data_IF_776898022849
#
_entry.id   IF_776898022849
#
_cell.length_a   1.000
_cell.length_b   1.000
_cell.length_c   1.000
_cell.angle_alpha   90.00
_cell.angle_beta   90.00
_cell.angle_gamma   90.00
#
_symmetry.space_group_name_H-M   'P 1'
#
loop_
_entity.id
_entity.type
_entity.pdbx_description
1 polymer ?
#
# COMPACT_ATOMS: atom_id res chain seq x y z
N UNK A 1 8.09 -78.33 2.51
CA UNK A 1 7.81 -77.31 3.00
C UNK A 1 8.47 -75.95 1.95
N UNK A 2 7.39 -75.37 1.33
CA UNK A 2 7.50 -74.04 0.26
C UNK A 2 7.97 -72.91 1.54
N UNK A 3 8.64 -72.54 1.41
CA UNK A 3 9.00 -71.09 2.17
C UNK A 3 8.64 -70.12 0.85
N UNK A 4 7.36 -69.44 1.32
CA UNK A 4 6.76 -68.01 0.41
C UNK A 4 7.67 -66.92 0.88
N UNK A 5 8.56 -66.37 0.22
CA UNK A 5 9.36 -65.25 0.36
C UNK A 5 8.39 -63.88 0.38
N UNK A 6 8.11 -63.32 0.88
CA UNK A 6 6.70 -62.50 0.98
C UNK A 6 8.00 -61.13 0.14
N UNK A 7 7.47 -60.60 -1.17
CA UNK A 7 8.15 -59.72 -1.43
C UNK A 7 7.92 -58.06 -0.66
N UNK A 8 8.81 -57.45 -0.24
CA UNK A 8 8.35 -56.24 -0.14
C UNK A 8 7.98 -55.29 -0.94
N UNK A 9 6.52 -54.40 -0.38
CA UNK A 9 6.07 -53.56 -1.44
C UNK A 9 6.91 -52.36 -1.96
N UNK A 10 6.67 -51.91 -3.20
CA UNK A 10 7.48 -51.17 -3.90
C UNK A 10 8.17 -50.13 -3.27
N UNK A 11 6.92 -49.83 -2.71
CA UNK A 11 7.29 -48.44 -1.72
C UNK A 11 8.35 -48.64 -0.11
N UNK A 12 8.47 -49.64 -0.12
CA UNK A 12 9.22 -50.24 0.87
C UNK A 12 11.04 -49.63 0.97
N UNK A 13 11.52 -48.72 1.53
CA UNK A 13 12.95 -48.21 1.73
C UNK A 13 13.74 -49.12 2.95
N UNK A 14 14.61 -49.72 2.41
CA UNK A 14 15.53 -50.45 3.40
C UNK A 14 15.80 -49.81 4.66
N UNK A 15 15.84 -50.13 5.60
CA UNK A 15 16.21 -49.75 6.98
C UNK A 15 17.78 -49.34 6.91
N UNK A 16 18.92 -49.67 6.17
CA UNK A 16 20.31 -49.49 5.90
C UNK A 16 20.30 -47.75 4.97
N UNK A 17 19.24 -47.57 4.13
CA UNK A 17 18.66 -46.42 3.90
C UNK A 17 17.88 -45.48 4.44
N UNK A 18 17.46 -45.35 5.73
CA UNK A 18 17.08 -44.64 6.91
C UNK A 18 17.93 -43.83 7.70
N UNK A 19 17.52 -42.61 8.23
CA UNK A 19 18.43 -41.59 8.99
C UNK A 19 17.44 -41.59 9.85
N UNK A 20 17.37 -41.74 10.88
CA UNK A 20 15.88 -41.21 12.09
C UNK A 20 14.28 -41.27 11.44
N UNK A 21 14.71 -42.55 11.04
CA UNK A 21 13.34 -42.85 10.11
C UNK A 21 12.81 -42.25 8.80
N UNK A 22 13.82 -41.22 7.95
CA UNK A 22 13.84 -40.44 6.76
C UNK A 22 14.73 -41.68 5.43
N UNK A 23 14.12 -41.62 4.31
CA UNK A 23 15.06 -42.08 3.50
C UNK A 23 15.88 -40.80 3.24
N UNK A 24 17.34 -41.50 3.44
CA UNK A 24 18.57 -40.89 3.20
C UNK A 24 18.72 -40.49 1.65
N UNK A 25 17.71 -40.80 0.67
CA UNK A 25 18.12 -40.18 -0.75
C UNK A 25 17.31 -39.07 -0.54
N UNK A 26 16.29 -38.66 0.18
CA UNK A 26 15.61 -37.65 0.19
C UNK A 26 16.37 -36.19 0.95
N UNK A 27 17.26 -36.68 1.13
CA UNK A 27 17.80 -35.20 2.06
C UNK A 27 18.50 -34.47 1.47
N UNK A 28 19.05 -34.80 0.03
CA UNK A 28 20.05 -33.63 -0.63
C UNK A 28 18.44 -32.75 -1.25
N UNK A 29 17.47 -33.58 -1.64
CA UNK A 29 16.74 -32.46 -2.00
C UNK A 29 16.07 -32.07 -1.12
N UNK A 30 15.48 -32.20 0.26
CA UNK A 30 15.03 -31.71 1.20
C UNK A 30 15.94 -30.58 1.64
N UNK A 31 17.26 -31.12 1.84
CA UNK A 31 18.69 -29.86 2.14
C UNK A 31 18.36 -28.35 1.13
N UNK A 32 17.80 -28.89 0.17
CA UNK A 32 18.22 -28.29 -1.08
C UNK A 32 16.84 -27.25 -1.27
N UNK A 33 15.58 -27.60 -0.85
CA UNK A 33 14.25 -26.97 -0.49
C UNK A 33 14.46 -25.90 0.43
N UNK A 34 15.16 -26.38 1.76
CA UNK A 34 15.24 -25.75 2.96
C UNK A 34 16.36 -24.29 2.40
N UNK A 35 17.07 -24.34 2.03
CA UNK A 35 18.33 -23.41 1.54
C UNK A 35 17.56 -22.90 0.93
N UNK A 36 16.48 -22.81 -0.10
CA UNK A 36 15.86 -22.52 -0.98
C UNK A 36 14.64 -21.24 -0.56
N UNK A 37 14.12 -21.89 0.73
CA UNK A 37 13.19 -21.68 1.60
C UNK A 37 14.08 -20.29 2.34
N UNK A 38 15.09 -20.49 3.25
CA UNK A 38 16.13 -19.83 4.04
C UNK A 38 16.85 -18.56 3.14
N UNK A 39 16.52 -18.90 1.90
CA UNK A 39 16.76 -17.60 0.77
C UNK A 39 15.66 -16.64 0.73
N UNK A 40 14.54 -17.80 0.75
CA UNK A 40 13.69 -16.79 0.60
C UNK A 40 12.80 -15.80 1.39
N UNK A 41 13.24 -16.62 2.78
CA UNK A 41 13.05 -16.06 3.99
C UNK A 41 13.43 -14.59 4.62
N UNK A 42 15.09 -15.29 4.54
CA UNK A 42 16.07 -14.00 5.12
C UNK A 42 16.67 -13.48 3.69
N UNK A 43 17.02 -14.18 2.47
CA UNK A 43 18.02 -13.88 1.56
C UNK A 43 17.21 -12.21 1.12
N UNK A 44 16.00 -12.60 0.52
CA UNK A 44 15.22 -11.27 0.04
C UNK A 44 15.11 -10.11 0.97
N UNK A 45 14.49 -10.46 2.43
CA UNK A 45 14.00 -9.35 2.85
C UNK A 45 15.35 -8.64 3.70
N UNK A 46 16.77 -9.57 3.70
CA UNK A 46 17.94 -8.77 3.60
C UNK A 46 18.47 -8.07 2.76
N UNK A 47 18.12 -8.48 1.19
CA UNK A 47 18.62 -7.46 -0.14
C UNK A 47 17.90 -6.44 -0.05
N UNK A 48 16.58 -6.47 0.21
CA UNK A 48 15.31 -5.29 0.44
C UNK A 48 16.39 -4.50 1.70
N UNK A 49 16.39 -4.37 2.68
CA UNK A 49 16.32 -4.37 3.73
C UNK A 49 18.09 -3.16 3.40
N UNK A 50 19.30 -3.76 2.58
CA UNK A 50 20.20 -3.10 1.90
C UNK A 50 20.46 -2.45 1.04
N UNK A 51 19.12 -2.22 0.42
CA UNK A 51 18.79 -1.09 -0.88
C UNK A 51 18.65 0.55 0.54
N UNK A 52 19.81 1.40 0.30
CA UNK A 52 19.56 2.54 1.12
C UNK A 52 18.19 3.06 0.37
N UNK A 53 17.52 3.41 1.01
CA UNK A 53 16.01 4.50 0.58
C UNK A 53 16.66 6.09 0.73
N UNK A 54 16.76 6.43 -1.07
CA UNK A 54 17.28 7.43 -1.25
C UNK A 54 16.23 8.80 -1.16
N UNK A 55 15.44 8.75 -0.92
CA UNK A 55 14.16 9.81 -0.41
C UNK A 55 13.45 9.41 0.35
N UNK A 56 13.98 9.12 1.95
CA UNK A 56 13.27 8.73 3.14
C UNK A 56 12.66 10.50 4.14
N UNK A 57 11.40 10.69 3.85
CA UNK A 57 10.24 11.32 4.86
C UNK A 57 10.90 11.42 6.27
N UNK A 58 12.00 12.90 5.98
CA UNK A 58 12.03 13.58 7.72
C UNK A 58 11.00 14.41 8.52
N UNK A 59 11.47 14.53 9.93
CA UNK A 59 10.50 15.31 10.47
C UNK A 59 10.53 16.75 9.68
N UNK A 60 9.54 17.16 9.63
CA UNK A 60 9.17 18.78 9.07
C UNK A 60 9.20 18.66 7.68
N UNK A 61 9.29 17.06 7.09
CA UNK A 61 8.89 17.08 5.19
C UNK A 61 7.46 17.24 5.11
N UNK A 62 7.18 18.17 4.41
CA UNK A 62 5.70 18.42 4.01
C UNK A 62 5.14 18.13 2.49
N UNK A 63 4.26 17.06 2.07
CA UNK A 63 4.06 17.09 0.94
C UNK A 63 3.17 18.70 0.18
N UNK A 64 3.83 18.90 -1.07
CA UNK A 64 2.97 20.06 -1.98
C UNK A 64 1.56 19.31 -2.64
N UNK A 65 0.53 19.47 -2.59
CA UNK A 65 -0.77 19.05 -3.04
C UNK A 65 -1.07 19.73 -4.22
N UNK A 66 -0.29 20.96 -4.25
CA UNK A 66 -0.32 22.15 -5.14
C UNK A 66 -1.12 23.26 -4.60
N UNK A 67 -1.32 24.06 -5.26
CA UNK A 67 -2.27 26.03 -5.05
C UNK A 67 -2.59 26.10 -3.90
N UNK A 68 -1.11 25.76 -2.81
CA UNK A 68 -0.88 26.05 -1.59
C UNK A 68 -1.54 25.28 -0.50
N UNK A 69 -2.03 23.94 -1.06
CA UNK A 69 -2.64 23.13 -0.24
C UNK A 69 -1.49 21.77 0.43
N UNK A 70 -1.47 20.93 1.65
CA UNK A 70 -0.71 20.69 1.91
C UNK A 70 -0.85 19.23 2.56
N UNK A 71 -0.15 18.35 3.12
CA UNK A 71 -0.04 17.14 3.77
C UNK A 71 1.32 17.15 4.32
N UNK A 72 0.95 16.41 5.68
CA UNK A 72 2.52 15.93 6.54
C UNK A 72 2.48 14.38 6.45
N UNK A 73 3.54 14.05 5.86
CA UNK A 73 3.65 12.97 5.55
C UNK A 73 4.30 12.10 6.95
N UNK A 74 3.88 11.05 7.15
CA UNK A 74 4.48 9.92 8.36
C UNK A 74 5.93 9.83 7.94
N UNK A 75 6.86 9.95 9.03
CA UNK A 75 8.31 10.19 9.41
C UNK A 75 8.75 8.46 9.08
N UNK A 76 10.04 7.85 8.40
CA UNK A 76 10.14 7.11 8.31
C UNK A 76 9.31 6.38 6.50
N UNK A 77 8.62 6.75 6.19
CA UNK A 77 8.23 6.54 5.29
C UNK A 77 9.34 6.82 3.78
N UNK A 78 8.91 5.94 2.71
CA UNK A 78 9.47 6.92 1.57
C UNK A 78 8.64 7.38 0.53
N UNK A 79 10.01 8.41 0.16
CA UNK A 79 9.25 9.36 -0.92
C UNK A 79 9.36 8.76 -2.30
N UNK A 80 8.42 7.77 -3.16
CA UNK A 80 8.85 7.47 -4.59
C UNK A 80 8.87 8.14 -5.98
N UNK A 81 7.85 9.31 -5.67
CA UNK A 81 7.35 9.96 -6.44
C UNK A 81 6.63 11.32 -5.98
N UNK A 82 6.88 12.61 -6.48
CA UNK A 82 6.10 14.06 -6.07
C UNK A 82 7.29 14.67 -5.19
N UNK A 83 6.54 15.91 -4.85
CA UNK A 83 6.94 16.99 -4.48
C UNK A 83 6.88 17.36 -3.11
N UNK A 84 8.27 17.69 -2.28
CA UNK A 84 8.14 18.58 -0.81
C UNK A 84 7.91 20.19 -1.20
N UNK A 85 7.12 20.47 -0.27
CA UNK A 85 7.13 22.57 -0.22
C UNK A 85 8.72 23.10 0.00
N UNK A 86 8.46 24.19 -0.98
CA UNK A 86 9.73 24.51 -0.88
C UNK A 86 11.13 24.01 -1.87
N UNK A 87 10.49 22.70 -2.00
CA UNK A 87 11.76 22.04 -3.04
C UNK A 87 11.11 22.62 -4.89
N UNK A 88 11.88 23.10 -5.61
CA UNK A 88 11.49 22.69 -7.34
C UNK A 88 9.91 24.05 -7.54
N UNK A 89 9.66 23.72 -8.61
CA UNK A 89 8.45 24.34 -9.40
C UNK A 89 7.13 23.91 -8.30
N UNK A 90 6.04 24.25 -7.72
CA UNK A 90 4.87 24.53 -7.07
C UNK A 90 4.46 23.05 -7.74
N UNK A 91 3.28 21.94 -7.51
CA UNK A 91 2.87 21.06 -7.62
C UNK A 91 1.63 21.84 -8.11
N UNK A 92 0.74 21.29 -9.26
CA UNK A 92 -0.75 21.52 -10.10
C UNK A 92 -1.17 20.23 -9.55
N UNK A 93 -1.93 21.53 -8.93
CA UNK A 93 -3.26 20.42 -8.23
C UNK A 93 -4.59 19.41 -9.29
N UNK A 94 -4.16 19.89 -10.56
CA UNK A 94 -4.94 19.08 -11.55
C UNK A 94 -4.47 18.31 -12.12
N UNK A 95 -3.09 17.83 -12.07
CA UNK A 95 -2.07 16.73 -12.57
C UNK A 95 -1.55 16.20 -11.73
N UNK A 96 -1.51 16.62 -9.92
CA UNK A 96 -0.89 15.99 -8.94
C UNK A 96 -0.57 14.64 -9.23
N UNK A 97 0.34 13.71 -8.90
CA UNK A 97 1.13 12.40 -8.25
C UNK A 97 1.80 12.47 -7.51
N UNK A 98 1.89 12.30 -6.08
CA UNK A 98 2.43 11.61 -5.27
C UNK A 98 2.63 10.09 -4.83
N UNK A 99 3.34 9.66 -4.56
CA UNK A 99 3.57 8.18 -4.11
C UNK A 99 4.04 7.86 -2.96
N UNK A 100 3.95 7.76 -1.44
CA UNK A 100 5.27 7.46 -0.25
C UNK A 100 4.67 5.66 -0.22
N UNK A 101 5.37 5.42 0.46
CA UNK A 101 5.41 3.75 0.64
C UNK A 101 6.74 3.52 1.82
N UNK A 102 6.21 2.19 2.99
CA UNK A 102 6.84 1.78 3.91
C UNK A 102 6.32 0.51 3.93
N UNK A 103 7.22 -0.60 4.09
CA UNK A 103 6.79 -1.87 4.72
C UNK A 103 6.16 -2.94 3.84
N UNK A 104 5.09 -2.46 2.93
CA UNK A 104 4.21 -3.21 2.47
C UNK A 104 2.93 -2.73 2.15
N UNK A 105 3.01 -1.25 2.28
CA UNK A 105 1.66 -0.23 2.22
C UNK A 105 2.61 0.78 1.70
N UNK A 106 1.41 1.54 0.65
CA UNK A 106 1.47 2.53 0.17
C UNK A 106 0.67 3.98 0.17
N UNK A 107 0.70 4.51 -0.10
CA UNK A 107 -0.13 6.14 0.15
C UNK A 107 0.24 6.86 -1.40
N UNK A 108 -0.65 6.77 -2.48
CA UNK A 108 -0.93 7.81 -3.50
C UNK A 108 -1.91 8.63 -3.33
N UNK A 109 -1.20 9.75 -3.59
CA UNK A 109 -1.83 11.09 -4.00
C UNK A 109 -2.63 11.43 -5.47
N UNK A 110 -3.35 11.55 -5.78
CA UNK A 110 -3.48 12.04 -7.11
C UNK A 110 -4.75 13.14 -7.07
N UNK A 111 -4.24 13.77 -8.00
CA UNK A 111 -4.84 15.40 -8.19
C UNK A 111 -5.27 15.45 -9.70
N UNK A 112 -6.79 15.65 -9.63
CA UNK A 112 -7.11 15.82 -11.27
C UNK A 112 -8.16 17.26 -11.31
N UNK A 113 -8.35 17.79 -12.24
CA UNK A 113 -9.86 18.39 -12.32
C UNK A 113 -10.80 18.04 -12.24
N UNK A 114 -11.83 17.87 -11.79
CA UNK A 114 -13.29 17.46 -11.57
C UNK A 114 -14.65 18.44 -11.17
N UNK A 115 -15.57 18.30 -11.55
CA UNK A 115 -16.95 19.47 -11.28
C UNK A 115 -17.69 18.26 -10.90
N UNK A 116 -18.14 18.89 -9.67
CA UNK A 116 -19.44 17.79 -8.91
C UNK A 116 -18.70 18.01 -7.30
N UNK A 117 -19.70 17.09 -6.41
CA UNK A 117 -18.91 16.33 -5.20
C UNK A 117 -18.30 15.92 -4.81
N UNK A 118 -17.03 15.43 -3.80
CA UNK A 118 -16.27 14.36 -3.62
C UNK A 118 -16.78 12.86 -4.06
N UNK A 119 -17.88 12.53 -3.72
CA UNK A 119 -18.63 11.75 -3.47
C UNK A 119 -18.61 11.22 -5.30
N UNK A 120 -19.34 12.15 -6.14
CA UNK A 120 -19.78 11.36 -7.16
C UNK A 120 -18.39 11.90 -7.97
N UNK A 121 -17.17 12.21 -7.72
CA UNK A 121 -15.85 11.92 -7.92
C UNK A 121 -15.01 10.53 -7.66
N UNK A 122 -15.94 9.68 -6.69
CA UNK A 122 -15.25 9.00 -6.04
C UNK A 122 -16.10 7.47 -6.85
N UNK A 123 -17.38 7.70 -6.94
CA UNK A 123 -18.45 7.00 -8.17
C UNK A 123 -17.29 6.90 -9.92
N UNK A 124 -16.87 8.18 -9.95
CA UNK A 124 -16.29 8.11 -11.51
C UNK A 124 -14.89 7.68 -11.66
N UNK A 125 -14.29 7.72 -9.82
CA UNK A 125 -12.95 6.84 -10.07
C UNK A 125 -13.36 5.08 -9.95
N UNK A 126 -14.05 4.29 -9.35
CA UNK A 126 -14.60 3.21 -9.39
C UNK A 126 -15.06 3.29 -10.54
N UNK A 127 -16.07 4.25 -10.92
CA UNK A 127 -16.81 3.60 -12.56
C UNK A 127 -15.61 3.52 -13.75
N UNK A 128 -14.45 4.18 -13.49
CA UNK A 128 -13.37 3.95 -14.64
C UNK A 128 -12.39 3.03 -14.31
N UNK A 129 -12.48 3.02 -13.33
CA UNK A 129 -11.41 1.44 -12.47
C UNK A 129 -12.25 0.32 -13.65
N UNK A 130 -13.42 -0.10 -13.38
CA UNK A 130 -14.44 -1.04 -13.42
C UNK A 130 -14.16 -2.34 -12.69
N UNK A 131 -15.27 -3.29 -12.57
CA UNK A 131 -15.53 -3.76 -11.49
C UNK A 131 -14.00 -4.89 -10.95
N UNK A 132 -13.34 -4.48 -10.56
CA UNK A 132 -11.57 -4.68 -10.08
C UNK A 132 -12.73 -6.04 -9.03
N UNK A 133 -12.43 -7.49 -8.99
CA UNK A 133 -12.70 -8.62 -7.69
C UNK A 133 -12.09 -8.23 -6.19
N UNK A 134 -13.72 -7.61 -5.87
CA UNK A 134 -13.26 -7.14 -4.26
C UNK A 134 -14.47 -7.00 -3.60
N UNK A 135 -13.96 -6.76 -2.13
CA UNK A 135 -15.58 -6.27 -1.19
C UNK A 135 -15.49 -4.77 -0.79
N UNK A 136 -16.39 -3.89 -1.14
CA UNK A 136 -16.18 -2.67 -0.86
C UNK A 136 -17.03 -2.31 0.66
N UNK A 137 -16.45 -1.79 1.78
CA UNK A 137 -17.06 -1.16 2.46
C UNK A 137 -18.31 -0.01 2.15
N UNK A 138 -18.77 0.48 3.52
CA UNK A 138 -20.02 1.25 3.90
C UNK A 138 -18.96 2.38 3.80
N UNK A 139 -19.66 3.44 2.76
CA UNK A 139 -19.13 5.04 2.31
C UNK A 139 -19.22 5.37 3.91
N UNK A 140 -17.52 6.34 4.11
CA UNK A 140 -18.02 7.21 5.65
C UNK A 140 -17.42 8.45 5.22
N UNK A 141 -17.37 9.62 5.85
CA UNK A 141 -17.31 10.48 5.73
C UNK A 141 -15.31 11.14 6.78
N UNK A 142 -14.86 11.33 6.30
CA UNK A 142 -13.73 12.13 6.70
C UNK A 142 -13.04 13.84 6.51
N UNK A 143 -13.21 14.15 8.02
CA UNK A 143 -13.05 15.74 8.35
C UNK A 143 -11.34 15.83 7.98
N UNK A 144 -10.62 16.32 8.01
CA UNK A 144 -9.13 16.72 8.24
C UNK A 144 -9.14 17.66 9.39
N UNK A 145 -8.41 18.08 9.77
CA UNK A 145 -7.42 18.98 11.40
C UNK A 145 -8.44 20.63 10.48
N UNK A 146 -7.72 20.68 9.08
CA UNK A 146 -8.31 22.19 8.69
C UNK A 146 -9.57 22.34 8.60
N UNK A 147 -10.78 21.31 8.37
CA UNK A 147 -11.96 21.28 8.36
C UNK A 147 -12.32 20.72 7.01
N UNK A 148 -10.90 20.41 6.11
CA UNK A 148 -11.81 19.85 4.71
C UNK A 148 -12.38 18.21 5.14
N UNK A 149 -13.88 18.09 4.05
CA UNK A 149 -14.60 16.97 4.40
C UNK A 149 -14.42 16.27 2.87
N UNK A 150 -14.26 15.18 3.08
CA UNK A 150 -14.23 14.34 2.18
C UNK A 150 -15.13 13.28 2.19
N UNK A 151 -15.20 11.90 1.33
CA UNK A 151 -15.69 11.01 1.20
C UNK A 151 -14.59 9.72 1.59
N UNK A 152 -14.80 8.83 2.12
CA UNK A 152 -13.68 7.57 2.38
C UNK A 152 -14.54 5.97 2.19
N UNK A 153 -13.41 5.13 1.30
CA UNK A 153 -14.54 3.89 1.09
C UNK A 153 -13.42 3.00 1.42
N UNK A 154 -13.44 2.40 2.12
CA UNK A 154 -12.78 0.90 2.67
C UNK A 154 -12.86 -0.23 1.55
N UNK A 155 -12.01 -0.97 1.42
CA UNK A 155 -11.99 -2.09 0.49
C UNK A 155 -11.13 -3.21 0.66
N UNK A 156 -11.69 -4.46 0.55
CA UNK A 156 -10.71 -5.86 0.40
C UNK A 156 -10.75 -6.79 -0.78
N UNK A 157 -9.51 -6.78 -1.47
CA UNK A 157 -9.77 -7.68 -2.62
C UNK A 157 -8.28 -8.21 -2.63
N UNK A 158 -7.89 -9.30 -3.71
CA UNK A 158 -7.11 -10.07 -4.03
C UNK A 158 -5.52 -9.53 -3.82
N UNK A 159 -5.82 -8.08 -4.55
CA UNK A 159 -4.46 -7.32 -4.22
C UNK A 159 -3.86 -6.55 -2.59
N UNK A 160 -5.12 -6.84 -1.72
CA UNK A 160 -5.21 -6.54 -0.34
C UNK A 160 -6.43 -5.79 0.39
N UNK A 161 -5.63 -4.84 0.92
CA UNK A 161 -6.35 -3.87 1.52
C UNK A 161 -6.91 -2.67 1.22
N UNK A 162 -6.99 -1.67 0.92
CA UNK A 162 -7.30 -0.64 0.46
C UNK A 162 -8.50 0.37 0.99
N UNK A 163 -7.89 1.75 1.24
CA UNK A 163 -8.60 3.22 1.72
C UNK A 163 -8.58 4.09 0.21
N UNK A 164 -9.74 4.42 -0.28
CA UNK A 164 -10.00 5.26 -0.94
C UNK A 164 -10.60 6.62 -0.55
N UNK A 165 -9.91 7.66 -0.60
CA UNK A 165 -10.36 9.04 0.12
C UNK A 165 -10.44 9.66 -0.85
N UNK A 166 -11.87 10.31 -0.94
CA UNK A 166 -11.96 11.74 -2.04
C UNK A 166 -12.26 12.96 -1.69
N UNK A 167 -11.27 13.92 -1.78
CA UNK A 167 -11.54 15.40 -1.36
C UNK A 167 -11.88 16.32 -2.64
N UNK A 168 -12.41 17.64 -2.30
CA UNK A 168 -12.72 18.51 -2.86
C UNK A 168 -11.26 19.82 -2.56
N UNK A 169 -10.35 19.82 -3.48
CA UNK A 169 -9.29 21.02 -2.74
C UNK A 169 -9.37 22.44 -2.61
N UNK A 170 -10.41 23.39 -2.51
CA UNK A 170 -10.59 24.59 -2.79
C UNK A 170 -9.24 24.96 -2.57
N UNK A 171 -9.06 26.25 -3.88
CA UNK A 171 -8.32 27.14 -3.58
C UNK A 171 -9.17 28.47 -2.65
N UNK A 172 -8.20 29.44 -2.74
CA UNK A 172 -8.45 30.95 -2.22
C UNK A 172 -9.71 31.27 -3.34
N UNK A 173 -10.83 31.26 -2.42
CA UNK A 173 -12.30 32.21 -3.03
C UNK A 173 -12.73 31.11 -3.80
N UNK A 174 -12.63 29.71 -4.05
CA UNK A 174 -13.01 29.24 -5.02
C UNK A 174 -13.91 27.92 -4.34
N UNK A 175 -15.08 27.99 -5.28
CA UNK A 175 -15.99 26.62 -5.05
C UNK A 175 -15.53 26.00 -4.72
N UNK A 176 -16.08 25.13 -3.73
CA UNK A 176 -15.47 23.53 -2.97
C UNK A 176 -15.76 22.60 -4.80
N UNK A 177 -17.10 22.65 -5.36
CA UNK A 177 -17.46 21.77 -6.15
C UNK A 177 -16.77 21.93 -7.28
N UNK A 178 -16.53 23.16 -7.96
CA UNK A 178 -15.09 23.48 -8.93
C UNK A 178 -13.95 23.20 -8.80
N UNK A 179 -13.32 23.31 -7.56
CA UNK A 179 -12.43 22.59 -6.65
C UNK A 179 -11.53 21.75 -7.32
N UNK A 180 -10.51 21.06 -7.61
CA UNK A 180 -9.83 20.41 -7.68
C UNK A 180 -10.10 19.25 -7.27
N UNK A 181 -10.34 18.04 -7.49
CA UNK A 181 -10.37 16.98 -6.65
C UNK A 181 -9.13 15.91 -6.11
N UNK A 182 -9.17 15.46 -5.43
CA UNK A 182 -7.95 14.62 -4.79
C UNK A 182 -8.29 13.26 -4.40
N UNK A 183 -7.90 12.38 -4.72
CA UNK A 183 -7.88 10.96 -4.68
C UNK A 183 -6.27 10.73 -3.65
N UNK A 184 -6.77 10.20 -2.28
CA UNK A 184 -6.12 9.22 -1.49
C UNK A 184 -6.13 8.29 -1.44
N UNK A 185 -5.21 7.34 -1.91
CA UNK A 185 -5.24 5.60 -1.78
C UNK A 185 -4.43 5.22 -0.99
N UNK A 186 -4.96 4.36 -0.22
CA UNK A 186 -4.17 3.74 0.85
C UNK A 186 -3.65 2.29 -0.17
N UNK A 187 -2.97 1.29 0.10
CA UNK A 187 -2.81 0.09 -0.82
C UNK A 187 -1.66 -1.15 0.79
N UNK A 188 -2.41 -1.73 1.38
CA UNK A 188 -1.71 -2.43 2.28
C UNK A 188 -1.71 -3.76 1.97
N UNK A 189 -1.03 -4.82 1.68
CA UNK A 189 -1.16 -6.39 1.77
C UNK A 189 -2.11 -6.95 3.04
N UNK A 190 -2.87 -7.70 2.78
CA UNK A 190 -3.84 -8.22 3.31
C UNK A 190 -4.12 -8.48 4.71
N UNK A 191 -5.07 -7.79 6.02
CA UNK A 191 -4.84 -7.83 7.31
C UNK A 191 -3.62 -6.91 8.02
N UNK A 192 -3.51 -5.88 6.88
CA UNK A 192 -2.48 -5.54 7.42
C UNK A 192 -2.38 -3.56 7.46
N UNK A 193 -3.91 -3.27 7.31
CA UNK A 193 -4.54 -2.00 6.83
C UNK A 193 -4.15 -1.97 8.76
N UNK A 194 -4.83 -2.49 9.57
CA UNK A 194 -4.51 -2.01 11.32
C UNK A 194 -3.41 -1.64 11.26
N UNK A 195 -2.20 -2.01 10.81
CA UNK A 195 -0.94 -1.86 11.03
C UNK A 195 -0.20 -0.55 10.95
N UNK A 196 -1.11 0.34 9.64
CA UNK A 196 -0.65 1.45 9.51
C UNK A 196 -2.00 2.70 9.76
N UNK A 197 -2.79 2.12 10.18
CA UNK A 197 -4.07 2.68 10.56
C UNK A 197 -3.63 4.37 11.21
N UNK A 198 -2.62 4.29 12.17
CA UNK A 198 -2.93 5.07 13.09
C UNK A 198 -1.84 6.37 11.96
N UNK A 199 -0.64 5.86 11.45
CA UNK A 199 0.00 6.93 10.04
C UNK A 199 -0.86 7.20 9.50
N UNK A 200 -1.78 6.62 8.70
CA UNK A 200 -2.93 6.93 7.83
C UNK A 200 -3.81 8.08 8.11
N UNK A 201 -4.32 7.81 9.19
CA UNK A 201 -5.11 8.55 9.87
C UNK A 201 -4.20 10.15 10.40
N UNK A 202 -3.57 10.01 10.86
CA UNK A 202 -2.81 11.34 10.97
C UNK A 202 -2.88 11.88 9.96
N UNK A 203 -1.69 10.97 8.53
CA UNK A 203 -1.67 11.82 7.27
C UNK A 203 -2.89 12.76 6.65
N UNK A 204 -4.13 11.90 6.68
CA UNK A 204 -5.38 12.29 6.60
C UNK A 204 -6.01 13.27 7.43
N UNK A 205 -5.61 13.67 8.31
CA UNK A 205 -5.79 14.81 9.14
C UNK A 205 -5.08 16.02 8.77
N UNK A 206 -4.17 15.70 9.04
CA UNK A 206 -2.83 16.76 8.22
C UNK A 206 -3.29 17.12 6.77
N UNK A 207 -4.70 17.28 5.65
CA UNK A 207 -4.32 17.67 4.98
C UNK A 207 -5.09 19.15 5.24
N UNK A 208 -4.29 20.41 4.34
CA UNK A 208 -4.94 21.46 4.61
C UNK A 208 -4.95 21.74 3.36
N UNK A 209 -6.27 22.78 3.19
CA UNK A 209 -6.34 23.37 1.56
C UNK A 209 -5.55 24.51 1.46
N UNK A 210 -4.86 24.96 0.45
CA UNK A 210 -4.75 26.24 -0.24
C UNK A 210 -5.32 27.50 0.50
N UNK A 211 -4.49 28.15 1.62
CA UNK A 211 -5.07 28.97 2.53
C UNK A 211 -4.91 30.25 1.27
N UNK A 212 -6.12 31.29 1.60
CA UNK A 212 -5.75 32.68 0.90
C UNK A 212 -4.92 33.46 1.64
N UNK A 213 -3.46 33.84 0.95
CA UNK A 213 -2.99 34.67 1.17
C UNK A 213 -2.93 36.33 1.21
#
# INVERSE_FOLDING_TARGET
MSTSTRQPPEDWVPVEHRLLGLDRRTFKPALIALGIALVLIYGLPALNASIPWRNEIRAGDVLDLGAGATAVPPVGWQLESGTLTGSGAPANPASLQITIAAGGASIEFRGTGYTGSAEAFLDQVERAEGNTPGVDGERGTVTTAAGLTGVAQAGTGPGGDALDVAFKVPGPGQAAETAPALLVRVRTAPDQFEHYRDDVTSLLRSITPGANR
#
